data_IF_406238678638
#
_entry.id   IF_406238678638
#
_cell.length_a   1.000
_cell.length_b   1.000
_cell.length_c   1.000
_cell.angle_alpha   90.00
_cell.angle_beta   90.00
_cell.angle_gamma   90.00
#
_symmetry.space_group_name_H-M   'P 1'
#
loop_
_entity.id
_entity.type
_entity.pdbx_description
1 polymer ?
#
# COMPACT_ATOMS: atom_id res chain seq x y z
N UNK A 1 7.57 -4.10 4.78
CA UNK A 1 6.87 -3.17 5.30
C UNK A 1 7.45 -2.08 5.80
N UNK A 2 9.03 -2.42 6.52
CA UNK A 2 9.29 -1.09 6.71
C UNK A 2 9.72 0.02 5.33
N UNK A 3 10.16 -0.81 4.11
CA UNK A 3 10.53 -0.23 3.49
C UNK A 3 9.37 0.12 2.54
N UNK A 4 8.37 -0.21 2.81
CA UNK A 4 7.45 0.43 2.28
C UNK A 4 6.66 1.40 2.66
N UNK A 5 6.69 1.44 4.25
CA UNK A 5 6.63 2.56 4.35
C UNK A 5 7.90 3.70 4.77
N UNK A 6 8.74 3.75 4.24
CA UNK A 6 9.67 4.86 4.23
C UNK A 6 9.81 5.21 2.35
N UNK A 7 9.38 3.99 1.84
CA UNK A 7 9.50 4.30 0.45
C UNK A 7 7.59 5.60 -0.25
N UNK A 8 7.04 5.24 0.84
CA UNK A 8 5.76 5.75 0.82
C UNK A 8 6.30 7.29 1.10
N UNK A 9 6.35 7.50 2.47
CA UNK A 9 6.77 9.11 3.16
C UNK A 9 7.98 9.77 2.47
N UNK A 10 8.97 9.46 1.38
CA UNK A 10 9.77 9.63 0.41
C UNK A 10 8.87 10.21 -0.73
N UNK A 11 8.07 9.66 -1.30
CA UNK A 11 6.97 9.63 -2.17
C UNK A 11 5.83 10.94 -1.90
N UNK A 12 5.81 11.08 -0.66
CA UNK A 12 4.51 12.47 -0.26
C UNK A 12 5.84 13.42 -0.25
N UNK A 13 7.21 13.67 -0.32
CA UNK A 13 8.12 14.70 0.37
C UNK A 13 8.77 14.89 -1.61
N UNK A 14 8.38 14.28 -2.37
CA UNK A 14 9.21 14.59 -3.52
C UNK A 14 8.88 15.50 -4.33
N UNK A 15 9.38 16.57 -4.95
CA UNK A 15 8.65 17.59 -6.07
C UNK A 15 9.14 17.38 -6.92
N UNK A 16 9.91 16.45 -7.79
CA UNK A 16 10.58 15.71 -8.89
C UNK A 16 9.81 15.04 -9.59
N UNK A 17 9.38 14.76 -11.18
CA UNK A 17 8.88 13.88 -11.63
C UNK A 17 9.83 12.61 -11.57
N UNK A 18 10.90 12.63 -11.79
CA UNK A 18 12.10 11.56 -11.67
C UNK A 18 11.78 11.03 -10.15
N UNK A 19 11.93 12.03 -9.25
CA UNK A 19 11.90 10.86 -8.02
C UNK A 19 11.15 10.48 -8.01
N UNK A 20 9.99 10.89 -8.36
CA UNK A 20 8.31 10.00 -8.40
C UNK A 20 8.52 8.86 -8.93
N UNK A 21 8.76 8.92 -10.08
CA UNK A 21 9.33 7.47 -10.91
C UNK A 21 10.58 6.63 -10.45
N UNK A 22 11.47 7.03 -10.06
CA UNK A 22 12.09 6.31 -8.72
C UNK A 22 11.60 5.39 -7.85
N UNK A 23 10.25 6.36 -6.90
CA UNK A 23 10.06 5.77 -5.96
C UNK A 23 9.04 4.74 -6.13
N UNK A 24 7.83 4.65 -7.58
CA UNK A 24 7.42 3.74 -8.14
C UNK A 24 7.96 2.32 -7.89
N UNK A 25 9.12 2.51 -9.11
CA UNK A 25 10.06 1.41 -8.99
C UNK A 25 10.10 0.60 -8.20
N UNK A 26 10.96 1.26 -6.67
CA UNK A 26 11.29 0.57 -6.13
C UNK A 26 10.20 0.36 -5.06
N UNK A 27 8.86 0.65 -4.62
CA UNK A 27 8.10 0.41 -4.25
C UNK A 27 7.58 -0.95 -5.18
N UNK A 28 7.01 -0.56 -5.82
CA UNK A 28 6.77 -2.01 -6.76
C UNK A 28 7.80 -3.56 -6.86
N UNK A 29 8.95 -2.88 -6.93
CA UNK A 29 10.31 -4.17 -6.28
C UNK A 29 10.09 -4.62 -5.04
N UNK A 30 9.81 -4.17 -4.08
CA UNK A 30 9.09 -4.13 -2.47
C UNK A 30 7.55 -5.08 -2.61
N UNK A 31 6.79 -4.38 -3.03
CA UNK A 31 5.31 -5.02 -3.17
C UNK A 31 5.31 -6.58 -3.93
N UNK A 32 6.53 -6.48 -4.66
CA UNK A 32 6.29 -8.06 -5.68
C UNK A 32 6.72 -9.42 -4.69
N UNK A 33 7.63 -8.91 -3.67
CA UNK A 33 8.07 -10.04 -2.49
C UNK A 33 7.24 -10.14 -1.87
N UNK A 34 5.85 -9.07 -1.43
CA UNK A 34 5.29 -9.66 -0.07
C UNK A 34 4.07 -10.47 -0.12
N UNK A 35 3.46 -10.68 -1.34
CA UNK A 35 2.84 -11.26 -1.81
C UNK A 35 3.01 -12.81 -1.65
N UNK A 36 4.12 -13.62 -2.10
CA UNK A 36 4.56 -14.43 -2.31
C UNK A 36 4.95 -14.70 -0.75
N UNK A 37 5.77 -14.14 0.06
CA UNK A 37 6.27 -14.14 1.45
C UNK A 37 5.09 -14.89 2.40
N UNK A 38 4.21 -14.00 2.06
CA UNK A 38 2.80 -14.27 3.23
C UNK A 38 2.79 -15.47 2.48
N UNK A 39 1.99 -15.69 1.28
CA UNK A 39 1.39 -17.15 1.38
C UNK A 39 2.49 -18.29 1.61
N UNK A 40 4.02 -18.45 1.43
CA UNK A 40 5.03 -18.87 1.83
C UNK A 40 4.79 -19.66 3.44
N UNK A 41 4.58 -18.36 3.99
CA UNK A 41 4.59 -18.71 5.61
C UNK A 41 3.33 -19.10 5.78
N UNK A 42 2.38 -18.87 5.33
CA UNK A 42 1.01 -19.68 5.84
C UNK A 42 1.29 -20.96 5.32
N UNK A 43 2.02 -21.12 4.04
CA UNK A 43 1.96 -22.25 3.67
C UNK A 43 3.24 -23.44 4.43
N UNK A 44 3.83 -22.94 5.51
CA UNK A 44 5.02 -23.68 6.32
C UNK A 44 4.24 -23.96 7.65
N UNK A 45 3.64 -22.73 8.09
CA UNK A 45 3.12 -23.11 9.53
C UNK A 45 1.75 -23.68 9.60
N UNK A 46 1.26 -23.90 8.51
CA UNK A 46 -0.27 -24.68 8.47
C UNK A 46 -0.80 -25.87 7.44
N UNK A 47 -1.38 -26.55 8.20
CA UNK A 47 -2.03 -27.86 7.52
C UNK A 47 -3.05 -27.52 6.13
N UNK A 48 -2.94 -27.91 5.48
CA UNK A 48 -3.43 -27.44 4.06
C UNK A 48 -5.37 -26.96 4.15
N UNK A 49 -5.79 -27.60 5.20
CA UNK A 49 -7.58 -27.65 5.83
C UNK A 49 -7.31 -26.27 6.82
N UNK A 50 -6.74 -25.65 7.32
CA UNK A 50 -7.02 -24.12 8.17
C UNK A 50 -5.99 -23.60 7.22
N UNK A 51 -5.00 -23.65 6.58
CA UNK A 51 -4.46 -22.57 5.71
C UNK A 51 -5.55 -21.77 4.69
N UNK A 52 -6.85 -22.52 4.20
CA UNK A 52 -7.40 -21.98 3.25
C UNK A 52 -8.04 -21.22 3.97
N UNK A 53 -8.62 -21.13 5.35
CA UNK A 53 -9.76 -20.59 6.19
C UNK A 53 -9.15 -19.48 6.59
N UNK A 54 -7.77 -19.26 6.81
CA UNK A 54 -7.11 -17.78 7.23
C UNK A 54 -6.46 -17.23 6.04
N UNK A 55 -6.19 -17.96 4.43
CA UNK A 55 -6.18 -17.02 3.80
C UNK A 55 -7.14 -16.16 3.04
N UNK A 56 -8.70 -16.64 2.92
CA UNK A 56 -9.61 -15.84 3.18
C UNK A 56 -10.24 -14.78 4.08
N UNK A 57 -9.65 -15.30 5.12
CA UNK A 57 -9.45 -13.63 5.92
C UNK A 57 -8.61 -12.61 5.66
N UNK A 58 -7.25 -13.42 5.29
CA UNK A 58 -6.07 -11.82 4.63
C UNK A 58 -6.51 -11.66 3.62
N UNK A 59 -7.41 -11.95 2.42
CA UNK A 59 -8.36 -11.80 1.05
C UNK A 59 -9.54 -10.74 1.61
N UNK A 60 -10.13 -10.50 2.50
CA UNK A 60 -11.10 -9.94 3.01
C UNK A 60 -10.25 -8.55 3.87
N UNK A 61 -9.23 -9.17 4.61
CA UNK A 61 -9.10 -7.79 4.54
C UNK A 61 -8.08 -6.80 3.78
N UNK A 62 -7.57 -7.47 2.65
CA UNK A 62 -7.01 -7.05 1.81
C UNK A 62 -7.77 -6.07 0.59
N UNK A 63 -8.77 -6.81 0.88
CA UNK A 63 -10.63 -6.25 -0.25
C UNK A 63 -11.07 -5.12 0.25
N UNK A 64 -11.34 -5.44 2.06
CA UNK A 64 -11.93 -4.38 3.05
C UNK A 64 -10.51 -3.15 2.87
N UNK A 65 -9.13 -3.23 2.97
CA UNK A 65 -8.32 -2.20 3.27
C UNK A 65 -7.99 -1.27 1.67
N UNK A 66 -8.42 -2.11 0.39
CA UNK A 66 -8.71 -1.54 -0.88
C UNK A 66 -9.99 -0.24 -0.89
N UNK A 67 -11.01 -1.39 -0.25
CA UNK A 67 -12.09 -0.73 -0.23
C UNK A 67 -12.36 0.90 0.76
N UNK A 68 -11.21 0.70 1.57
CA UNK A 68 -11.67 2.13 2.77
C UNK A 68 -10.28 2.89 1.92
N UNK A 69 -9.49 2.27 1.46
CA UNK A 69 -8.61 3.13 0.72
C UNK A 69 -9.19 4.04 -0.27
N UNK A 70 -10.00 3.49 -1.12
CA UNK A 70 -10.47 4.30 -2.03
C UNK A 70 -11.19 5.63 -1.51
N UNK A 71 -12.59 4.81 -0.03
CA UNK A 71 -13.57 6.14 0.85
C UNK A 71 -12.23 7.13 0.88
N UNK A 72 -10.97 6.29 1.71
CA UNK A 72 -10.20 8.07 2.15
C UNK A 72 -9.29 8.94 1.14
N UNK A 73 -9.40 8.05 -0.07
CA UNK A 73 -9.00 8.61 -1.54
C UNK A 73 -10.12 10.08 -1.61
N UNK A 74 -10.96 9.63 -1.77
CA UNK A 74 -12.00 10.35 -1.90
C UNK A 74 -12.49 11.38 -0.98
N UNK A 75 -12.12 11.25 0.14
CA UNK A 75 -12.31 12.37 1.13
C UNK A 75 -11.10 13.01 1.55
N UNK A 76 -9.85 12.59 0.85
CA UNK A 76 -9.09 13.41 0.33
C UNK A 76 -8.93 14.55 -0.70
N UNK A 77 -9.57 14.25 -1.73
CA UNK A 77 -9.89 14.69 -3.00
C UNK A 77 -10.71 15.46 -2.61
N UNK A 78 -11.74 15.86 -1.35
CA UNK A 78 -12.38 17.12 -1.23
C UNK A 78 -11.62 17.92 -0.13
N UNK A 79 -10.11 17.50 -0.02
CA UNK A 79 -9.05 18.75 0.91
C UNK A 79 -8.11 19.17 -0.62
N UNK A 80 -8.58 19.26 -1.59
CA UNK A 80 -7.78 20.50 -2.17
C UNK A 80 -8.07 21.62 -2.03
N UNK A 81 -6.79 22.45 -2.02
CA UNK A 81 -6.49 24.05 -1.82
C UNK A 81 -5.77 23.77 -0.19
N UNK A 82 -6.21 23.18 1.41
CA UNK A 82 -5.77 23.44 1.92
C UNK A 82 -3.81 23.87 1.65
N UNK A 83 -3.52 24.87 1.93
CA UNK A 83 -1.92 24.68 1.66
C UNK A 83 -0.81 24.64 0.35
N UNK A 84 -1.82 24.81 -0.46
CA UNK A 84 -1.01 25.02 -1.95
C UNK A 84 -0.55 23.59 -2.65
N UNK A 85 -1.15 22.27 -1.68
CA UNK A 85 -0.27 21.08 -2.89
C UNK A 85 -1.69 20.60 -2.76
N UNK A 86 -1.62 19.97 -4.47
CA UNK A 86 -2.26 19.35 -5.07
C UNK A 86 -2.93 17.97 -3.90
N UNK A 87 -4.08 17.91 -3.70
CA UNK A 87 -5.20 16.55 -2.70
C UNK A 87 -4.17 15.16 -3.15
N UNK A 88 -3.51 14.49 -4.58
CA UNK A 88 -2.98 13.96 -4.51
C UNK A 88 -1.67 13.39 -3.45
N UNK A 89 -1.00 14.48 -3.52
CA UNK A 89 0.16 14.22 -2.12
C UNK A 89 0.10 14.50 -1.22
N UNK A 90 -1.10 14.55 -0.83
CA UNK A 90 -1.66 14.03 0.89
C UNK A 90 -2.03 12.44 1.19
N UNK A 91 -2.76 11.84 -0.28
CA UNK A 91 -2.40 10.78 0.02
C UNK A 91 -1.05 9.77 0.14
N UNK A 92 -0.44 10.45 0.06
CA UNK A 92 1.57 9.95 0.05
C UNK A 92 2.13 10.21 1.82
N UNK A 93 1.57 10.88 1.98
CA UNK A 93 1.85 11.50 3.41
C UNK A 93 1.12 11.56 4.73
N UNK A 94 -0.31 10.90 4.25
CA UNK A 94 -1.33 10.20 5.70
C UNK A 94 -1.03 8.86 5.37
#
# INVERSE_FOLDING_TARGET
MFMFGLITMLQGFTQNLSGLIAARFFLGMVETGVFPACFYLIAMWYKREEAQKRYSFFFSSTTLAGGFGGLLASAIGKMDGLHGYRGWRWIFIL
#
